data_IF_099527410374
#
_entry.id   IF_099527410374
#
_cell.length_a   1.000
_cell.length_b   1.000
_cell.length_c   1.000
_cell.angle_alpha   90.00
_cell.angle_beta   90.00
_cell.angle_gamma   90.00
#
_symmetry.space_group_name_H-M   'P 1'
#
loop_
_entity.id
_entity.type
_entity.pdbx_description
1 polymer ?
#
# COMPACT_ATOMS: atom_id res chain seq x y z
N UNK A 1 17.10 37.52 -6.80
CA UNK A 1 16.15 37.07 -7.30
C UNK A 1 15.58 36.83 -8.39
N UNK A 2 16.23 37.31 -9.71
CA UNK A 2 15.80 37.15 -11.11
C UNK A 2 16.13 35.82 -11.47
N UNK A 3 17.31 35.61 -11.38
CA UNK A 3 18.00 34.38 -12.29
C UNK A 3 16.53 32.93 -12.15
N UNK A 4 16.16 32.66 -10.89
CA UNK A 4 15.05 31.29 -11.22
C UNK A 4 14.14 31.55 -11.82
N UNK A 5 13.78 32.18 -12.36
CA UNK A 5 12.48 32.89 -13.32
C UNK A 5 13.64 32.34 -14.92
N UNK A 6 14.40 32.70 -15.21
CA UNK A 6 15.61 32.77 -16.15
C UNK A 6 15.52 31.19 -16.43
N UNK A 7 16.40 30.48 -15.16
CA UNK A 7 16.50 29.29 -15.38
C UNK A 7 15.23 28.19 -15.59
N UNK A 8 14.05 28.68 -15.32
CA UNK A 8 13.02 28.00 -15.26
C UNK A 8 12.62 27.93 -17.04
N UNK A 9 12.09 29.14 -17.60
CA UNK A 9 12.10 29.33 -18.96
C UNK A 9 13.06 28.56 -20.00
N UNK A 10 14.25 28.48 -19.63
CA UNK A 10 15.71 27.91 -19.76
C UNK A 10 15.60 26.34 -19.61
N UNK A 11 15.08 25.33 -18.71
CA UNK A 11 14.50 24.48 -18.85
C UNK A 11 13.85 23.94 -19.56
N UNK A 12 12.74 25.04 -19.16
CA UNK A 12 11.64 24.79 -20.33
C UNK A 12 11.55 24.26 -21.59
N UNK A 13 12.35 25.18 -22.24
CA UNK A 13 12.72 24.70 -23.73
C UNK A 13 13.35 23.63 -24.02
N UNK A 14 14.85 23.37 -22.80
CA UNK A 14 15.52 21.77 -23.43
C UNK A 14 14.75 20.89 -23.03
N UNK A 15 13.79 21.01 -22.09
CA UNK A 15 12.73 19.84 -22.15
C UNK A 15 11.84 19.83 -23.54
N UNK A 16 11.34 20.57 -23.62
CA UNK A 16 10.27 20.85 -25.12
C UNK A 16 11.77 20.22 -25.85
N UNK A 17 12.95 20.54 -26.52
CA UNK A 17 13.82 20.05 -27.41
C UNK A 17 14.11 18.47 -27.37
N UNK A 18 14.01 17.73 -25.89
CA UNK A 18 14.02 16.09 -26.11
C UNK A 18 12.91 15.98 -25.65
N UNK A 19 11.52 16.42 -25.70
CA UNK A 19 10.04 15.57 -25.62
C UNK A 19 9.78 14.27 -25.07
N UNK A 20 10.32 13.67 -26.53
CA UNK A 20 10.06 11.88 -26.51
C UNK A 20 10.79 11.43 -25.49
N UNK A 21 12.13 11.96 -25.08
CA UNK A 21 12.92 11.16 -23.57
C UNK A 21 12.16 11.20 -22.18
N UNK A 22 11.86 13.22 -22.24
CA UNK A 22 10.82 13.18 -21.09
C UNK A 22 9.93 12.71 -21.13
N UNK A 23 9.17 12.48 -22.17
CA UNK A 23 7.60 11.32 -22.10
C UNK A 23 7.90 10.23 -21.65
N UNK A 24 8.47 9.48 -22.14
CA UNK A 24 8.86 7.94 -21.77
C UNK A 24 9.39 8.12 -20.08
N UNK A 25 10.42 8.83 -19.63
CA UNK A 25 10.41 8.83 -18.27
C UNK A 25 9.50 8.65 -17.50
N UNK A 26 8.74 10.31 -17.75
CA UNK A 26 7.45 10.70 -16.86
C UNK A 26 6.60 9.44 -16.90
N UNK A 27 6.01 8.64 -18.47
CA UNK A 27 5.77 7.52 -18.47
C UNK A 27 5.75 6.64 -17.27
N UNK A 28 7.51 5.98 -17.33
CA UNK A 28 8.01 5.16 -16.31
C UNK A 28 7.45 5.58 -15.37
N UNK A 29 7.73 6.73 -14.71
CA UNK A 29 7.61 6.98 -13.39
C UNK A 29 5.99 6.60 -12.77
N UNK A 30 4.95 7.31 -13.74
CA UNK A 30 4.06 7.35 -13.68
C UNK A 30 3.59 6.05 -13.93
N UNK A 31 3.69 5.03 -14.54
CA UNK A 31 3.64 3.47 -13.99
C UNK A 31 4.07 3.07 -12.60
N UNK A 32 5.16 2.84 -12.88
CA UNK A 32 5.69 2.18 -11.17
C UNK A 32 5.00 2.80 -10.59
N UNK A 33 4.39 4.26 -10.04
CA UNK A 33 3.75 5.08 -8.74
C UNK A 33 2.20 4.41 -9.04
N UNK A 34 1.60 4.59 -10.22
CA UNK A 34 0.41 4.49 -10.28
C UNK A 34 -0.29 2.22 -10.04
N UNK A 35 0.74 2.07 -10.58
CA UNK A 35 1.05 0.54 -10.51
C UNK A 35 1.14 0.09 -8.70
N UNK A 36 1.90 0.37 -7.70
CA UNK A 36 2.11 0.68 -6.35
C UNK A 36 1.24 0.92 -6.07
N UNK A 37 0.76 1.94 -6.02
CA UNK A 37 -0.42 2.64 -5.86
C UNK A 37 -1.99 1.56 -5.82
N UNK A 38 -1.92 1.87 -6.68
CA UNK A 38 -2.88 -0.12 -7.46
C UNK A 38 -3.40 -0.79 -6.88
N UNK A 39 -1.70 -1.74 -7.04
CA UNK A 39 -2.18 -3.38 -6.24
C UNK A 39 -1.82 -2.78 -4.93
N UNK A 40 -0.87 -2.04 -3.99
CA UNK A 40 -1.28 -2.04 -2.76
C UNK A 40 -2.97 -1.44 -1.92
N UNK A 41 -3.54 -0.46 -3.15
CA UNK A 41 -5.18 -0.29 -2.96
C UNK A 41 -5.69 -1.79 -2.78
N UNK A 42 -5.73 -2.26 -3.94
CA UNK A 42 -6.75 -3.78 -4.24
C UNK A 42 -6.29 -4.38 -3.19
N UNK A 43 -4.89 -4.68 -2.67
CA UNK A 43 -4.98 -5.53 -1.57
C UNK A 43 -5.00 -5.08 -0.10
N UNK A 44 -5.56 -4.31 0.10
CA UNK A 44 -5.96 -3.85 1.00
C UNK A 44 -7.82 -3.79 1.60
N UNK A 45 -8.18 -3.25 0.32
CA UNK A 45 -9.52 -3.45 -0.06
C UNK A 45 -9.93 -5.03 -0.14
N UNK A 46 -9.67 -5.70 -0.57
CA UNK A 46 -9.50 -7.23 -0.70
C UNK A 46 -10.13 -8.08 0.66
N UNK A 47 -8.59 -7.41 1.61
CA UNK A 47 -8.76 -7.77 2.96
C UNK A 47 -9.96 -7.54 3.50
N UNK A 48 -10.08 -6.22 3.59
CA UNK A 48 -10.96 -5.76 4.38
C UNK A 48 -12.85 -6.06 3.84
N UNK A 49 -12.89 -6.39 2.48
CA UNK A 49 -14.01 -7.03 1.85
C UNK A 49 -14.36 -8.56 2.59
N UNK A 50 -12.84 -9.18 2.56
CA UNK A 50 -13.25 -10.43 2.97
C UNK A 50 -13.44 -10.73 4.28
N UNK A 51 -12.93 -9.80 5.50
CA UNK A 51 -13.03 -9.66 6.55
C UNK A 51 -14.65 -9.36 6.93
N UNK A 52 -15.12 -8.16 6.12
CA UNK A 52 -16.54 -8.18 6.27
C UNK A 52 -17.35 -9.08 6.16
N UNK A 53 -17.40 -9.97 5.03
CA UNK A 53 -18.06 -10.84 4.75
C UNK A 53 -18.06 -12.03 5.44
N UNK A 54 -16.96 -12.45 5.92
CA UNK A 54 -16.67 -13.75 6.87
C UNK A 54 -17.01 -13.23 8.28
N UNK A 55 -17.11 -11.98 8.43
CA UNK A 55 -17.82 -11.60 10.26
C UNK A 55 -19.42 -11.67 10.24
N UNK A 56 -19.96 -11.64 9.00
CA UNK A 56 -21.33 -12.14 8.58
C UNK A 56 -21.49 -13.57 8.84
N UNK A 57 -20.73 -14.45 8.23
CA UNK A 57 -20.97 -16.14 8.57
C UNK A 57 -21.04 -16.21 9.72
N UNK A 58 -20.53 -15.56 11.27
CA UNK A 58 -20.13 -16.36 12.24
C UNK A 58 -18.98 -17.44 11.80
N UNK A 59 -18.12 -17.04 11.51
CA UNK A 59 -16.76 -18.43 11.29
C UNK A 59 -15.81 -18.53 12.16
N UNK A 60 -15.98 -17.93 13.28
CA UNK A 60 -15.20 -17.87 14.19
C UNK A 60 -15.97 -17.88 15.74
N UNK A 61 -15.91 -18.56 16.83
CA UNK A 61 -16.65 -18.56 18.06
C UNK A 61 -15.85 -17.29 18.61
N UNK A 62 -14.05 -17.84 18.37
CA UNK A 62 -13.35 -16.96 19.13
C UNK A 62 -11.99 -16.51 17.90
N UNK A 63 -11.37 -15.56 17.78
CA UNK A 63 -10.48 -15.01 17.33
C UNK A 63 -9.46 -14.00 18.23
N UNK A 64 -8.25 -14.97 18.17
CA UNK A 64 -6.98 -14.41 18.84
C UNK A 64 -5.88 -13.86 18.22
N UNK A 65 -5.66 -12.41 18.68
CA UNK A 65 -4.17 -11.91 18.03
C UNK A 65 -3.51 -11.96 18.65
N UNK A 66 -1.79 -12.36 18.23
CA UNK A 66 -0.90 -12.23 18.97
C UNK A 66 -0.05 -11.52 18.59
N UNK A 67 1.10 -10.68 19.43
CA UNK A 67 1.68 -9.59 19.01
C UNK A 67 2.79 -10.26 17.71
N UNK A 68 3.44 -9.91 16.84
CA UNK A 68 4.51 -10.54 15.55
C UNK A 68 5.83 -10.75 16.61
N UNK A 69 5.95 -12.63 17.09
CA UNK A 69 7.22 -12.62 17.55
C UNK A 69 6.51 -13.57 19.02
N UNK A 70 5.65 -13.27 19.05
CA UNK A 70 5.12 -13.75 20.72
C UNK A 70 4.96 -15.37 20.41
N UNK A 71 5.20 -16.29 21.65
CA UNK A 71 4.87 -17.39 21.29
C UNK A 71 4.08 -17.72 22.70
N UNK A 72 3.76 -18.99 22.85
CA UNK A 72 2.92 -19.06 23.92
C UNK A 72 3.08 -20.62 24.10
N UNK A 73 3.03 -20.99 25.50
CA UNK A 73 3.49 -22.34 25.47
C UNK A 73 1.60 -23.33 25.08
N UNK A 74 2.24 -24.27 24.79
CA UNK A 74 1.17 -25.23 24.21
C UNK A 74 0.03 -25.69 25.01
N UNK A 75 -1.27 -25.39 24.93
CA UNK A 75 -2.48 -25.53 25.68
C UNK A 75 -3.10 -24.45 26.58
N UNK A 76 -1.67 -23.47 26.75
CA UNK A 76 -2.45 -22.35 27.68
C UNK A 76 -3.44 -21.37 26.81
N UNK A 77 -3.59 -21.33 25.63
CA UNK A 77 -4.22 -21.03 24.98
C UNK A 77 -5.81 -21.65 25.28
N UNK A 78 -5.78 -22.42 24.87
CA UNK A 78 -6.82 -23.41 25.17
C UNK A 78 -7.52 -23.56 26.82
N UNK A 79 -6.29 -23.46 27.82
CA UNK A 79 -7.06 -23.64 28.81
C UNK A 79 -7.43 -21.75 29.21
N UNK A 80 -6.91 -20.70 28.39
CA UNK A 80 -8.02 -19.42 28.60
C UNK A 80 -9.08 -19.15 28.16
N UNK A 81 -9.35 -20.09 26.89
CA UNK A 81 -11.39 -20.34 26.35
C UNK A 81 -11.93 -21.00 27.23
N UNK A 82 -11.04 -21.89 28.01
CA UNK A 82 -11.83 -22.96 28.56
C UNK A 82 -12.56 -22.14 29.91
N UNK A 83 -11.72 -21.06 30.17
CA UNK A 83 -12.32 -20.31 32.13
C UNK A 83 -13.16 -19.25 31.66
N UNK A 84 -13.23 -18.80 30.25
CA UNK A 84 -14.80 -17.80 29.65
C UNK A 84 -16.01 -18.53 29.84
#
# INVERSE_FOLDING_TARGET
MASTGLWWRWSLRELRQRLLLVVAIAVMIGLGTGLYAGLTSSSHWRRQSYDASYARLNVHDLRVAVGAGATVAQGRLAAVVRSL
#
